data_IF_563914477251
#
_entry.id   IF_563914477251
#
_cell.length_a   1.000
_cell.length_b   1.000
_cell.length_c   1.000
_cell.angle_alpha   90.00
_cell.angle_beta   90.00
_cell.angle_gamma   90.00
#
_symmetry.space_group_name_H-M   'P 1'
#
loop_
_entity.id
_entity.type
_entity.pdbx_description
1 polymer ?
#
# COMPACT_ATOMS: atom_id res chain seq x y z
N UNK A 1 3.04 -2.30 13.37
CA UNK A 1 2.67 -3.99 12.58
C UNK A 1 3.84 -4.29 11.88
N UNK A 2 4.32 -4.72 10.72
CA UNK A 2 5.54 -5.64 10.74
C UNK A 2 6.40 -4.92 9.03
N UNK A 3 7.64 -4.88 9.39
CA UNK A 3 8.30 -3.97 8.15
C UNK A 3 8.14 -5.18 7.21
N UNK A 4 7.58 -4.55 6.32
CA UNK A 4 7.42 -5.56 4.34
C UNK A 4 8.79 -5.10 4.21
N UNK A 5 9.26 -6.30 3.86
CA UNK A 5 10.72 -6.87 3.01
C UNK A 5 10.83 -6.54 1.55
N UNK A 6 9.69 -6.63 0.62
CA UNK A 6 9.11 -6.57 -1.07
C UNK A 6 9.29 -5.07 -0.84
N UNK A 7 10.31 -4.77 -1.77
CA UNK A 7 9.60 -3.20 -2.75
C UNK A 7 8.54 -3.58 -3.56
N UNK A 8 8.00 -2.59 -3.63
CA UNK A 8 6.50 -2.47 -4.19
C UNK A 8 6.83 -1.68 -5.56
N UNK A 9 5.62 -2.35 -6.58
CA UNK A 9 6.18 -1.90 -7.62
C UNK A 9 5.13 0.00 -7.29
N UNK A 10 4.92 1.00 -7.80
CA UNK A 10 4.46 2.14 -7.52
C UNK A 10 4.01 2.81 -9.21
N UNK A 11 2.69 2.93 -9.12
CA UNK A 11 2.31 3.96 -10.00
C UNK A 11 1.58 4.82 -9.31
N UNK A 12 1.64 6.10 -9.66
CA UNK A 12 1.13 7.32 -9.29
C UNK A 12 0.26 7.95 -10.26
N UNK A 13 -0.61 8.85 -10.27
CA UNK A 13 -1.71 9.08 -10.99
C UNK A 13 -2.14 10.33 -10.76
N UNK A 14 -2.31 11.98 -11.01
CA UNK A 14 -3.23 12.95 -10.60
C UNK A 14 -4.18 13.28 -11.59
N UNK A 15 -5.24 14.07 -10.61
CA UNK A 15 -6.39 14.27 -11.26
C UNK A 15 -5.97 15.62 -12.36
N UNK A 16 -6.81 15.73 -13.44
CA UNK A 16 -6.54 16.75 -14.44
C UNK A 16 -6.59 18.25 -14.03
N UNK A 17 -7.10 18.28 -12.64
CA UNK A 17 -7.47 19.77 -12.19
C UNK A 17 -6.35 19.90 -11.04
N UNK A 18 -5.87 18.77 -11.09
CA UNK A 18 -4.28 18.73 -9.82
C UNK A 18 -4.98 18.63 -8.20
N UNK A 19 -6.61 18.85 -8.50
CA UNK A 19 -6.42 19.08 -6.42
C UNK A 19 -6.67 17.60 -5.94
N UNK A 20 -6.52 16.30 -6.42
CA UNK A 20 -6.10 14.84 -5.96
C UNK A 20 -5.03 13.69 -6.57
N UNK A 21 -4.85 13.02 -6.05
CA UNK A 21 -3.87 12.42 -6.54
C UNK A 21 -4.03 10.80 -6.11
N UNK A 22 -3.90 9.47 -6.74
CA UNK A 22 -4.25 8.22 -6.11
C UNK A 22 -2.01 7.92 -6.61
N UNK A 23 -1.63 7.23 -5.34
CA UNK A 23 -0.79 6.18 -5.59
C UNK A 23 -1.30 4.90 -5.02
N UNK A 24 -0.75 3.59 -6.02
CA UNK A 24 -1.00 2.63 -6.07
C UNK A 24 0.65 1.85 -5.60
N UNK A 25 0.19 0.71 -4.63
CA UNK A 25 1.12 0.42 -4.28
C UNK A 25 0.83 -1.49 -4.62
N UNK A 26 1.82 -2.26 -5.60
CA UNK A 26 1.81 -3.80 -5.83
C UNK A 26 2.76 -4.36 -5.29
N UNK A 27 2.98 -5.38 -4.25
CA UNK A 27 3.72 -5.94 -3.61
C UNK A 27 3.74 -7.12 -4.34
N UNK A 28 4.69 -8.25 -5.05
CA UNK A 28 4.50 -9.29 -5.67
C UNK A 28 5.04 -10.26 -4.39
N UNK A 29 4.18 -11.50 -4.36
CA UNK A 29 5.10 -12.41 -3.44
C UNK A 29 5.51 -11.49 -1.71
N UNK A 30 5.25 -10.58 -1.31
CA UNK A 30 5.23 -9.81 -0.31
C UNK A 30 5.76 -11.34 1.41
N UNK A 31 6.42 -10.59 1.67
CA UNK A 31 7.04 -11.21 3.00
C UNK A 31 5.69 -11.36 4.71
N UNK A 32 5.10 -10.87 4.04
CA UNK A 32 4.17 -10.27 5.24
C UNK A 32 3.00 -11.91 4.94
N UNK A 33 3.27 -12.23 3.77
CA UNK A 33 2.56 -13.81 3.61
C UNK A 33 3.40 -14.85 4.32
N UNK A 34 4.33 -14.72 4.68
CA UNK A 34 5.25 -15.95 4.88
C UNK A 34 4.56 -15.70 6.97
N UNK A 35 4.17 -14.64 7.33
CA UNK A 35 3.98 -14.17 8.63
C UNK A 35 2.69 -14.43 9.21
N UNK A 36 1.95 -15.02 8.20
CA UNK A 36 0.78 -14.49 8.37
C UNK A 36 -0.34 -15.81 8.70
N UNK A 37 0.35 -16.78 9.34
CA UNK A 37 -0.32 -17.78 10.31
C UNK A 37 -0.06 -17.18 11.42
N UNK A 38 0.48 -16.22 12.21
CA UNK A 38 0.82 -15.65 13.26
C UNK A 38 0.87 -13.96 13.55
N UNK A 39 0.58 -13.21 12.10
CA UNK A 39 -0.08 -11.99 12.45
C UNK A 39 -1.61 -11.11 11.89
N UNK A 40 -2.02 -12.43 11.98
CA UNK A 40 -3.87 -12.06 11.51
C UNK A 40 -3.96 -11.11 10.22
N UNK A 41 -5.10 -10.33 10.25
CA UNK A 41 -5.17 -10.22 8.80
C UNK A 41 -4.75 -8.82 8.21
N UNK A 42 -4.31 -8.62 7.38
CA UNK A 42 -4.45 -7.38 6.79
C UNK A 42 -4.86 -6.30 6.65
N UNK A 43 -4.93 -5.40 7.68
CA UNK A 43 -5.91 -4.20 7.89
C UNK A 43 -5.53 -2.75 7.40
N UNK A 44 -4.25 -2.66 6.96
CA UNK A 44 -4.06 -1.39 6.67
C UNK A 44 -2.45 -1.38 6.09
N UNK A 45 -1.77 -0.47 5.00
CA UNK A 45 -0.77 0.24 4.58
C UNK A 45 -0.29 1.20 5.44
N UNK A 46 0.92 1.02 5.86
CA UNK A 46 1.49 2.61 7.33
C UNK A 46 2.78 2.77 6.06
N UNK A 47 3.52 4.04 6.07
CA UNK A 47 4.17 4.43 5.18
C UNK A 47 5.22 5.22 6.49
N UNK A 48 6.08 5.41 6.64
CA UNK A 48 6.61 5.59 7.92
C UNK A 48 8.20 6.32 7.52
N UNK A 49 8.40 7.48 7.52
CA UNK A 49 9.80 7.97 7.79
C UNK A 49 9.61 9.53 8.62
N UNK A 50 10.77 10.41 8.34
CA UNK A 50 10.79 11.20 9.27
C UNK A 50 9.92 12.49 9.44
N UNK A 51 9.34 12.51 8.19
CA UNK A 51 7.94 13.94 8.40
C UNK A 51 6.62 13.14 8.97
N UNK A 52 6.89 11.88 9.41
CA UNK A 52 5.49 10.97 9.91
C UNK A 52 5.23 9.99 9.76
N UNK A 53 3.82 9.72 9.40
CA UNK A 53 3.25 8.41 8.96
C UNK A 53 1.94 8.76 8.23
N UNK A 54 1.86 8.16 6.96
CA UNK A 54 0.74 7.89 5.91
C UNK A 54 0.16 6.63 6.40
N UNK A 55 -0.92 6.94 5.93
CA UNK A 55 -1.73 5.24 6.58
C UNK A 55 -2.78 4.78 5.10
N UNK A 56 -3.11 4.02 4.67
CA UNK A 56 -4.43 3.37 3.94
C UNK A 56 -4.99 2.27 4.73
N UNK A 57 -6.43 1.92 4.59
CA UNK A 57 -6.95 1.00 5.16
C UNK A 57 -7.37 0.19 3.35
N UNK A 58 -7.26 1.04 2.31
CA UNK A 58 -7.85 0.26 1.24
C UNK A 58 -6.49 -0.29 0.72
N UNK A 59 -6.64 -2.07 1.45
CA UNK A 59 -5.66 -3.22 0.90
C UNK A 59 -6.53 -4.19 0.64
N UNK A 60 -5.93 -4.61 -0.51
CA UNK A 60 -6.59 -5.76 -1.02
C UNK A 60 -5.35 -7.12 -1.25
N UNK A 61 -5.86 -8.40 -1.18
CA UNK A 61 -5.34 -9.78 -1.61
C UNK A 61 -5.22 -10.22 -2.79
N UNK A 62 -4.69 -10.31 -3.63
CA UNK A 62 -4.87 -11.13 -5.18
C UNK A 62 -4.14 -12.56 -4.87
N UNK A 63 -5.18 -13.46 -4.61
CA UNK A 63 -4.65 -15.23 -4.91
C UNK A 63 -4.76 -15.80 -6.42
N UNK A 64 -3.77 -16.78 -6.29
CA UNK A 64 -4.19 -17.37 -7.95
C UNK A 64 -3.48 -18.68 -7.21
N UNK A 65 -4.80 -19.56 -8.04
CA UNK A 65 -4.94 -21.22 -7.39
C UNK A 65 -4.99 -21.28 -6.21
N UNK A 66 -5.78 -20.21 -5.16
CA UNK A 66 -6.30 -20.51 -3.73
C UNK A 66 -4.73 -20.05 -3.01
N UNK A 67 -3.67 -19.63 -3.76
CA UNK A 67 -2.23 -19.33 -2.82
C UNK A 67 -2.37 -17.90 -2.92
N UNK A 68 -1.91 -17.07 -1.74
CA UNK A 68 -2.17 -15.61 -1.84
C UNK A 68 -0.25 -15.40 -2.57
N UNK A 69 -0.78 -14.09 -3.43
CA UNK A 69 -0.05 -13.72 -4.88
C UNK A 69 0.81 -12.55 -4.60
N UNK A 70 -0.24 -11.44 -4.19
CA UNK A 70 0.04 -10.52 -4.40
C UNK A 70 -1.20 -9.28 -3.37
N UNK A 71 -0.26 -8.19 -2.83
CA UNK A 71 -1.11 -7.29 -1.95
C UNK A 71 -1.31 -6.17 -3.15
N UNK A 72 -2.23 -5.45 -2.72
CA UNK A 72 -2.26 -4.17 -3.74
C UNK A 72 -3.02 -3.33 -2.63
N UNK A 73 -2.38 -1.82 -2.09
CA UNK A 73 -2.78 -0.94 -1.75
C UNK A 73 -2.52 0.35 -2.03
N UNK A 74 -3.64 1.13 -2.19
CA UNK A 74 -3.82 2.42 -2.61
C UNK A 74 -4.15 3.53 -1.30
N UNK A 75 -3.12 4.60 -1.94
CA UNK A 75 -3.12 5.76 -1.39
C UNK A 75 -3.29 6.67 -1.98
N UNK A 76 -5.06 7.48 -1.22
CA UNK A 76 -5.77 8.94 -2.13
C UNK A 76 -4.93 10.25 -1.47
N UNK A 77 -4.81 10.77 -2.31
CA UNK A 77 -4.01 11.98 -1.79
C UNK A 77 -5.44 13.09 -2.25
N UNK A 78 -5.73 14.12 -1.20
CA UNK A 78 -6.95 14.29 -1.35
C UNK A 78 -6.83 15.80 -1.46
N UNK A 79 -5.82 16.20 -1.61
CA UNK A 79 -5.52 17.84 -1.75
C UNK A 79 -3.60 18.05 -2.55
N UNK A 80 -3.44 19.14 -2.92
CA UNK A 80 -1.89 19.86 -3.13
C UNK A 80 -0.67 18.94 -2.69
N UNK A 81 -1.21 19.73 -1.08
CA UNK A 81 -0.20 19.58 -0.19
C UNK A 81 0.10 17.93 0.25
N UNK A 82 -1.07 17.12 0.23
CA UNK A 82 -0.81 15.46 0.17
C UNK A 82 0.28 15.06 -1.14
N UNK A 83 0.36 15.57 -2.17
CA UNK A 83 1.06 15.34 -3.22
C UNK A 83 2.45 15.78 -3.12
N UNK A 84 2.41 17.08 -2.15
CA UNK A 84 3.85 17.15 -1.99
C UNK A 84 4.95 16.92 -1.12
N UNK A 85 4.38 15.97 0.27
CA UNK A 85 5.33 15.50 0.93
C UNK A 85 5.74 14.61 0.44
#
# INVERSE_FOLDING_TARGET
GTDEQSVPDVKLSKSRDGTSGLAIFSFDQPSVFDSSRELGDITGLYMIDEEGVLQSVDVSAKFVNGKPSRIEAKYIMRNPQEWDR
#
